data_IF_131026081078
#
_entry.id   IF_131026081078
#
_cell.length_a   1.000
_cell.length_b   1.000
_cell.length_c   1.000
_cell.angle_alpha   90.00
_cell.angle_beta   90.00
_cell.angle_gamma   90.00
#
_symmetry.space_group_name_H-M   'P 1'
#
loop_
_entity.id
_entity.type
_entity.pdbx_description
1 polymer ?
#
# COMPACT_ATOMS: atom_id res chain seq x y z
N UNK A 1 -13.76 -17.96 5.71
CA UNK A 1 -12.84 -17.11 4.65
C UNK A 1 -13.72 -17.01 3.45
N UNK A 2 -13.47 -15.34 3.22
CA UNK A 2 -14.26 -15.03 1.96
C UNK A 2 -13.39 -16.04 0.45
N UNK A 3 -14.38 -16.20 -0.32
CA UNK A 3 -13.67 -16.75 -1.46
C UNK A 3 -12.71 -15.92 -2.51
N UNK A 4 -11.53 -16.36 -3.29
CA UNK A 4 -10.79 -15.71 -4.41
C UNK A 4 -11.76 -14.66 -5.31
N UNK A 5 -13.19 -14.87 -5.50
CA UNK A 5 -13.91 -14.54 -6.60
C UNK A 5 -14.68 -13.17 -5.46
N UNK A 6 -14.70 -13.67 -4.76
CA UNK A 6 -15.24 -12.14 -3.82
C UNK A 6 -14.01 -10.92 -3.57
N UNK A 7 -12.94 -11.86 -2.67
CA UNK A 7 -12.14 -10.77 -2.63
C UNK A 7 -11.85 -9.94 -3.82
N UNK A 8 -11.55 -10.62 -4.71
CA UNK A 8 -11.38 -9.96 -6.38
C UNK A 8 -12.65 -8.93 -6.47
N UNK A 9 -13.53 -9.05 -6.77
CA UNK A 9 -14.74 -8.17 -6.72
C UNK A 9 -15.00 -7.42 -5.35
N UNK A 10 -14.43 -7.26 -4.03
CA UNK A 10 -14.73 -6.09 -3.50
C UNK A 10 -12.97 -5.24 -3.65
N UNK A 11 -12.10 -5.89 -4.19
CA UNK A 11 -11.09 -5.01 -4.33
C UNK A 11 -11.34 -4.31 -5.72
N UNK A 12 -11.67 -4.75 -6.29
CA UNK A 12 -11.94 -4.31 -7.71
C UNK A 12 -12.61 -3.01 -7.58
N UNK A 13 -14.00 -2.93 -6.67
CA UNK A 13 -14.92 -2.21 -6.87
C UNK A 13 -14.46 -0.82 -5.75
N UNK A 14 -13.23 -1.28 -4.79
CA UNK A 14 -12.58 -0.12 -4.20
C UNK A 14 -12.08 1.14 -4.86
N UNK A 15 -11.83 1.23 -6.28
CA UNK A 15 -11.51 2.00 -7.13
C UNK A 15 -12.40 3.58 -6.83
N UNK A 16 -11.91 4.30 -5.60
CA UNK A 16 -12.15 5.86 -5.49
C UNK A 16 -12.15 6.98 -6.56
N UNK A 17 -12.49 7.17 -7.32
CA UNK A 17 -12.61 8.29 -8.18
C UNK A 17 -11.64 9.83 -7.82
N UNK A 18 -10.22 10.16 -8.26
CA UNK A 18 -9.72 10.80 -7.99
C UNK A 18 -10.48 12.59 -7.70
N UNK A 19 -10.66 13.12 -6.09
CA UNK A 19 -11.18 13.92 -5.91
C UNK A 19 -10.37 15.36 -6.40
N UNK A 20 -10.72 15.81 -7.57
CA UNK A 20 -10.26 16.96 -8.35
C UNK A 20 -10.28 18.10 -7.57
N UNK A 21 -8.88 18.97 -7.14
CA UNK A 21 -9.19 19.98 -6.38
C UNK A 21 -10.07 21.27 -7.04
N UNK A 22 -10.83 21.30 -7.25
CA UNK A 22 -11.55 23.02 -7.52
C UNK A 22 -11.37 24.24 -6.81
N UNK A 23 -10.99 25.05 -7.20
CA UNK A 23 -10.20 26.33 -6.96
C UNK A 23 -10.73 27.01 -5.53
N UNK A 24 -10.21 28.39 -5.42
CA UNK A 24 -11.02 28.79 -4.40
C UNK A 24 -11.96 30.26 -5.38
N UNK A 25 -12.86 30.92 -4.22
CA UNK A 25 -12.96 32.09 -4.28
C UNK A 25 -13.12 33.01 -2.53
N UNK A 26 -12.09 34.32 -2.47
CA UNK A 26 -12.56 34.78 -1.72
C UNK A 26 -13.87 35.45 -1.30
N UNK A 27 -13.78 35.37 -0.01
CA UNK A 27 -14.40 37.30 0.78
C UNK A 27 -15.17 36.62 2.24
N UNK A 28 -15.15 37.65 2.93
CA UNK A 28 -15.25 37.42 4.52
C UNK A 28 -16.35 37.82 4.73
N UNK A 29 -16.95 37.74 6.08
CA UNK A 29 -17.59 38.00 7.01
C UNK A 29 -18.16 37.29 8.48
N UNK A 30 -18.58 38.25 9.23
CA UNK A 30 -18.43 37.76 10.55
C UNK A 30 -19.51 37.29 11.29
N UNK A 31 -19.51 36.34 12.53
CA UNK A 31 -20.44 36.44 13.48
C UNK A 31 -21.25 35.46 14.31
N UNK A 32 -20.66 34.57 15.14
CA UNK A 32 -21.60 34.10 16.12
C UNK A 32 -22.17 32.50 16.21
N UNK A 33 -21.36 32.37 17.43
CA UNK A 33 -21.47 30.97 18.29
C UNK A 33 -23.46 30.43 18.36
N UNK A 34 -24.06 29.62 18.66
CA UNK A 34 -23.84 28.76 19.46
C UNK A 34 -24.44 27.12 19.12
N UNK A 35 -23.85 26.44 19.85
CA UNK A 35 -24.59 25.03 20.47
C UNK A 35 -24.69 23.75 20.04
N UNK A 36 -24.24 22.75 20.47
CA UNK A 36 -24.13 21.54 20.47
C UNK A 36 -25.91 21.11 20.41
N UNK A 37 -25.62 19.33 19.25
CA UNK A 37 -26.32 18.68 19.89
C UNK A 37 -26.25 17.51 18.78
N UNK A 38 -25.82 16.32 19.24
CA UNK A 38 -25.34 15.00 18.91
C UNK A 38 -25.53 14.58 17.48
N UNK A 39 -23.86 14.40 16.99
CA UNK A 39 -23.86 13.75 15.84
C UNK A 39 -24.64 11.88 16.43
N UNK A 40 -25.23 11.63 15.89
CA UNK A 40 -25.57 9.69 16.52
C UNK A 40 -24.82 9.53 15.43
N UNK A 41 -23.29 8.87 16.03
CA UNK A 41 -22.79 7.87 14.83
C UNK A 41 -23.67 6.70 14.71
N UNK A 42 -23.71 6.46 13.80
CA UNK A 42 -23.96 5.59 13.06
C UNK A 42 -23.10 4.24 13.12
N UNK A 43 -23.66 2.96 13.60
CA UNK A 43 -22.53 2.06 13.94
C UNK A 43 -22.03 1.59 12.75
N UNK A 44 -20.98 1.96 12.77
CA UNK A 44 -19.48 1.35 11.48
C UNK A 44 -20.41 -0.42 11.80
N UNK A 45 -20.43 -1.28 10.65
CA UNK A 45 -20.64 -2.76 10.60
C UNK A 45 -18.87 -2.92 10.99
N UNK A 46 -18.92 -3.89 12.18
CA UNK A 46 -17.76 -4.72 12.30
C UNK A 46 -17.57 -5.23 11.16
N UNK A 47 -16.51 -5.26 11.01
CA UNK A 47 -15.74 -5.55 9.73
C UNK A 47 -14.93 -6.77 10.13
N UNK A 48 -15.51 -8.27 9.97
CA UNK A 48 -15.25 -9.18 10.17
C UNK A 48 -13.66 -9.43 9.89
N UNK A 49 -12.95 -10.07 10.45
CA UNK A 49 -11.78 -9.73 11.26
C UNK A 49 -10.67 -10.32 9.89
N UNK A 50 -10.04 -9.48 9.11
CA UNK A 50 -9.55 -9.69 8.16
C UNK A 50 -8.03 -10.80 7.97
N UNK A 51 -8.78 -11.82 8.99
CA UNK A 51 -7.26 -12.80 9.51
C UNK A 51 -7.87 -13.93 8.35
N UNK A 52 -8.60 -13.90 7.44
CA UNK A 52 -8.55 -15.44 7.21
C UNK A 52 -8.65 -15.54 4.89
N UNK A 53 -7.61 -14.50 4.62
CA UNK A 53 -8.05 -14.52 3.86
C UNK A 53 -6.65 -15.14 3.01
N UNK A 54 -6.71 -16.17 2.70
CA UNK A 54 -5.41 -17.20 2.26
C UNK A 54 -5.55 -16.76 1.04
N UNK A 55 -3.73 -15.98 0.63
CA UNK A 55 -2.98 -15.39 -0.69
C UNK A 55 -2.52 -16.66 -1.28
N UNK A 56 -2.75 -18.16 -0.73
CA UNK A 56 -1.59 -18.95 -1.64
C UNK A 56 -2.17 -18.86 -3.03
N UNK A 57 -3.59 -19.16 -2.62
CA UNK A 57 -4.45 -19.23 -4.64
C UNK A 57 -4.02 -18.29 -4.93
N UNK A 58 -3.70 -17.28 -4.90
CA UNK A 58 -3.89 -15.73 -5.69
C UNK A 58 -2.38 -16.04 -6.89
N UNK A 59 -2.97 -15.21 -8.09
CA UNK A 59 -1.29 -15.32 -9.07
C UNK A 59 -0.92 -13.58 -8.52
N UNK A 60 0.12 -14.01 -9.32
CA UNK A 60 0.58 -12.24 -9.12
C UNK A 60 -0.46 -10.77 -9.09
N UNK A 61 -0.76 -10.97 -10.58
CA UNK A 61 -1.58 -9.70 -11.08
C UNK A 61 -3.06 -9.69 -10.17
N UNK A 62 -3.61 -11.03 -9.46
CA UNK A 62 -4.45 -10.92 -8.56
C UNK A 62 -3.97 -10.35 -7.05
N UNK A 63 -2.57 -10.89 -6.56
CA UNK A 63 -2.21 -10.15 -5.08
C UNK A 63 -1.89 -9.00 -4.78
N UNK A 64 -1.71 -8.17 -6.25
CA UNK A 64 -1.33 -6.39 -6.44
C UNK A 64 -2.73 -6.14 -6.10
N UNK A 65 -3.77 -6.61 -6.56
CA UNK A 65 -5.01 -6.31 -6.55
C UNK A 65 -5.42 -6.21 -4.80
N UNK A 66 -5.52 -7.74 -4.09
CA UNK A 66 -5.53 -7.84 -3.13
C UNK A 66 -4.87 -6.48 -1.78
N UNK A 67 -3.22 -6.73 -2.73
CA UNK A 67 -2.65 -5.79 -1.93
C UNK A 67 -3.39 -4.17 -1.69
N UNK A 68 -3.88 -3.97 -2.52
CA UNK A 68 -4.20 -2.65 -2.96
C UNK A 68 -5.22 -2.13 -2.26
N UNK A 69 -6.33 -3.10 -1.94
CA UNK A 69 -7.10 -2.98 -1.26
C UNK A 69 -7.37 -3.20 0.48
N UNK A 70 -6.09 -4.41 0.96
CA UNK A 70 -5.46 -4.24 1.93
C UNK A 70 -5.96 -3.26 3.30
N UNK A 71 -6.76 -3.68 4.40
CA UNK A 71 -7.05 -2.75 5.64
C UNK A 71 -6.64 -3.74 6.39
N UNK A 72 -5.57 -4.53 6.56
CA UNK A 72 -5.18 -6.01 7.87
C UNK A 72 -4.43 -5.22 9.12
N UNK A 73 -3.54 -4.20 8.82
CA UNK A 73 -2.73 -3.47 9.78
C UNK A 73 -3.26 -1.75 9.81
N UNK A 74 -2.79 -1.05 11.26
CA UNK A 74 -3.26 0.06 11.35
C UNK A 74 -2.58 0.94 9.88
N UNK A 75 -1.44 0.84 9.38
CA UNK A 75 -0.93 1.61 8.00
C UNK A 75 -1.63 1.93 6.93
N UNK A 76 -2.90 0.97 6.86
CA UNK A 76 -3.58 1.18 5.94
C UNK A 76 -4.48 2.54 5.80
N UNK A 77 -4.62 3.32 7.21
CA UNK A 77 -5.33 4.62 6.77
C UNK A 77 -4.45 5.61 6.93
N UNK A 78 -3.55 5.80 6.85
CA UNK A 78 -2.00 6.54 6.96
C UNK A 78 -1.36 6.57 5.59
N UNK A 79 -1.58 5.50 4.77
CA UNK A 79 -0.79 5.07 3.80
C UNK A 79 -1.57 6.31 1.93
N UNK A 80 -0.55 6.91 1.26
CA UNK A 80 -1.28 7.22 0.14
C UNK A 80 -1.31 6.42 -0.93
N UNK A 81 -0.37 5.29 -1.17
CA UNK A 81 -0.53 4.23 -1.89
C UNK A 81 0.41 2.88 -1.40
N UNK A 82 -0.48 1.59 -2.41
CA UNK A 82 0.06 0.69 -1.91
C UNK A 82 1.21 0.81 -2.71
N UNK A 83 2.61 0.24 -2.31
CA UNK A 83 3.63 -0.04 -2.72
C UNK A 83 4.22 -1.36 -2.86
N UNK A 84 3.90 -2.06 -3.51
CA UNK A 84 3.34 -3.78 -4.01
C UNK A 84 4.59 -4.15 -4.68
N UNK A 85 4.98 -3.96 -5.82
CA UNK A 85 6.44 -3.99 -6.12
C UNK A 85 6.81 -3.42 -7.53
N UNK A 86 8.19 -3.41 -8.23
CA UNK A 86 8.37 -3.20 -9.55
C UNK A 86 9.59 -3.67 -10.24
N UNK A 87 9.70 -4.03 -11.51
CA UNK A 87 10.84 -4.63 -12.13
C UNK A 87 10.21 -5.93 -12.97
N UNK A 88 10.75 -6.65 -12.82
CA UNK A 88 10.47 -8.30 -13.75
C UNK A 88 9.47 -9.05 -12.74
N UNK A 89 8.56 -9.76 -12.44
CA UNK A 89 8.44 -10.66 -12.09
C UNK A 89 8.26 -12.19 -12.44
N UNK A 90 9.42 -12.17 -13.14
CA UNK A 90 10.01 -13.57 -13.31
C UNK A 90 11.67 -13.21 -13.33
N UNK A 91 11.89 -12.34 -12.83
CA UNK A 91 13.26 -12.19 -12.27
C UNK A 91 13.57 -12.99 -11.32
N UNK A 92 15.11 -14.04 -11.78
CA UNK A 92 15.65 -14.77 -10.42
C UNK A 92 16.66 -13.99 -9.28
N UNK A 93 16.93 -12.77 -9.58
CA UNK A 93 17.33 -11.93 -8.56
C UNK A 93 15.68 -11.04 -7.67
N UNK A 94 15.86 -10.82 -6.44
CA UNK A 94 14.75 -10.17 -5.83
C UNK A 94 15.34 -9.19 -4.31
N UNK A 95 15.30 -8.15 -4.84
CA UNK A 95 15.54 -6.96 -4.06
C UNK A 95 14.37 -6.88 -3.00
N UNK A 96 14.67 -6.83 -1.78
CA UNK A 96 13.43 -6.90 -0.96
C UNK A 96 14.24 -5.55 0.52
N UNK A 97 12.92 -4.61 0.37
CA UNK A 97 13.32 -3.51 1.54
C UNK A 97 12.47 -3.96 2.56
N UNK A 98 12.89 -3.00 3.76
CA UNK A 98 11.72 -2.93 4.88
C UNK A 98 10.68 -2.40 4.52
N UNK A 99 10.32 -0.74 4.26
CA UNK A 99 8.94 -0.74 4.07
C UNK A 99 9.15 0.77 3.19
N UNK A 100 8.08 1.51 2.81
CA UNK A 100 8.14 2.48 1.42
C UNK A 100 8.68 3.87 2.37
N UNK A 101 9.26 4.34 1.90
CA UNK A 101 9.48 5.95 2.34
C UNK A 101 8.13 6.55 1.55
N UNK A 102 8.32 7.69 2.10
CA UNK A 102 7.52 9.45 1.95
C UNK A 102 7.49 8.92 -0.28
N UNK A 103 8.43 9.05 -1.07
CA UNK A 103 8.25 9.40 -2.18
C UNK A 103 7.86 7.65 -3.04
N UNK A 104 7.81 6.62 -2.31
CA UNK A 104 7.11 5.02 -2.53
C UNK A 104 6.08 5.33 -2.71
N UNK A 105 5.70 5.97 -0.98
CA UNK A 105 3.89 6.28 -0.67
C UNK A 105 3.38 7.27 -2.00
N UNK A 106 4.28 8.25 -2.37
CA UNK A 106 3.39 8.94 -3.21
C UNK A 106 3.38 8.25 -4.59
N UNK A 107 3.83 7.61 -4.90
CA UNK A 107 4.80 6.83 -6.38
C UNK A 107 3.53 5.50 -6.86
N UNK A 108 3.58 4.82 -5.59
CA UNK A 108 3.19 3.40 -5.84
C UNK A 108 4.22 3.05 -5.95
N UNK A 109 5.65 2.92 -6.03
CA UNK A 109 6.88 2.08 -6.86
C UNK A 109 7.73 2.05 -5.36
N UNK A 110 8.77 0.78 -5.27
CA UNK A 110 9.85 0.80 -4.08
C UNK A 110 11.06 1.62 -4.63
N UNK A 111 11.81 1.92 -3.46
CA UNK A 111 13.07 2.51 -3.88
C UNK A 111 13.20 3.42 -4.74
N UNK A 112 12.29 4.43 -5.36
CA UNK A 112 12.57 6.07 -6.06
C UNK A 112 13.08 6.93 -5.63
N UNK A 113 13.15 6.89 -3.89
CA UNK A 113 13.94 8.03 -3.23
C UNK A 113 15.54 7.85 -3.61
N UNK A 114 16.00 8.04 -2.13
CA UNK A 114 18.17 8.21 -2.68
C UNK A 114 18.62 6.70 -2.38
N UNK A 115 17.92 5.98 -1.54
CA UNK A 115 18.19 4.84 -1.67
C UNK A 115 18.34 3.71 -2.63
N UNK A 116 16.75 4.13 -3.76
CA UNK A 116 17.00 3.86 -5.01
C UNK A 116 17.30 4.09 -6.12
N UNK A 117 18.03 5.20 -6.24
CA UNK A 117 19.31 5.49 -6.83
C UNK A 117 20.30 5.24 -6.55
N UNK A 118 20.67 5.13 -5.69
CA UNK A 118 22.16 4.12 -5.46
C UNK A 118 21.81 2.49 -5.55
N UNK A 119 20.73 1.91 -5.90
CA UNK A 119 20.91 0.73 -6.11
C UNK A 119 20.94 0.54 -7.32
N UNK A 120 19.84 1.81 -8.02
CA UNK A 120 19.93 1.60 -9.48
C UNK A 120 21.08 1.72 -9.97
N UNK A 121 22.30 2.65 -9.44
CA UNK A 121 24.05 2.10 -9.66
C UNK A 121 24.62 0.97 -9.36
N UNK A 122 23.94 0.42 -8.45
CA UNK A 122 24.64 -1.03 -8.12
C UNK A 122 24.36 -2.16 -9.36
N UNK A 123 23.17 -1.81 -9.70
CA UNK A 123 22.54 -2.90 -10.10
C UNK A 123 23.48 -2.57 -11.54
N UNK A 124 23.77 -1.02 -11.93
CA UNK A 124 24.53 -0.80 -13.18
C UNK A 124 25.87 -1.07 -13.21
N UNK A 125 26.67 -1.50 -12.02
CA UNK A 125 27.75 -1.79 -11.79
C UNK A 125 27.77 -3.14 -12.11
N UNK A 126 27.46 -4.18 -12.26
CA UNK A 126 27.08 -5.84 -12.21
C UNK A 126 26.41 -5.76 -13.82
N UNK A 127 26.32 -4.83 -14.32
CA UNK A 127 25.26 -5.14 -15.97
C UNK A 127 23.84 -5.74 -16.22
N UNK A 128 22.92 -5.07 -14.54
CA UNK A 128 21.95 -5.25 -14.09
C UNK A 128 20.91 -4.18 -14.51
N UNK A 129 19.67 -4.93 -14.60
CA UNK A 129 18.91 -3.32 -15.08
C UNK A 129 17.79 -3.40 -13.91
N UNK A 130 16.65 -2.74 -13.27
CA UNK A 130 15.94 -2.72 -12.78
C UNK A 130 14.83 -3.15 -13.34
N UNK A 131 14.48 -3.26 -14.56
CA UNK A 131 13.20 -3.35 -15.38
C UNK A 131 13.47 -4.53 -16.03
N UNK A 132 14.68 -5.10 -16.56
CA UNK A 132 14.59 -6.18 -16.77
C UNK A 132 15.44 -7.56 -15.67
N UNK A 133 16.27 -7.35 -14.71
CA UNK A 133 17.50 -8.52 -14.13
C UNK A 133 16.67 -8.47 -13.12
N UNK A 134 15.53 -7.63 -12.28
CA UNK A 134 15.33 -7.65 -10.66
C UNK A 134 13.78 -7.72 -10.51
N UNK A 135 13.41 -8.16 -9.27
CA UNK A 135 12.08 -8.07 -8.63
C UNK A 135 12.40 -7.10 -7.66
N UNK A 136 11.70 -6.01 -7.29
CA UNK A 136 11.76 -5.36 -6.29
C UNK A 136 10.93 -5.14 -5.14
N UNK A 137 10.83 -5.52 -4.25
CA UNK A 137 9.48 -4.73 -3.10
C UNK A 137 9.91 -4.95 -1.85
N UNK A 138 8.91 -4.64 -0.83
CA UNK A 138 9.57 -4.50 0.68
C UNK A 138 8.43 -5.73 1.25
N UNK A 139 9.06 -5.83 2.55
CA UNK A 139 8.43 -6.48 3.30
C UNK A 139 6.87 -6.14 3.83
N UNK A 140 6.78 -4.61 4.12
CA UNK A 140 5.50 -3.81 4.30
C UNK A 140 4.90 -3.17 3.03
N UNK A 141 4.05 -3.25 2.37
CA UNK A 141 3.24 -2.47 1.20
C UNK A 141 3.16 -1.30 2.04
N UNK A 142 3.16 -0.83 3.03
CA UNK A 142 2.07 0.47 3.11
C UNK A 142 3.52 1.38 4.26
N UNK A 143 3.67 2.61 4.08
CA UNK A 143 4.46 3.58 4.90
C UNK A 143 4.42 3.53 6.01
N UNK A 144 5.41 3.38 7.06
CA UNK A 144 5.06 3.66 8.37
C UNK A 144 5.10 5.40 8.97
N UNK A 145 3.87 5.87 9.79
CA UNK A 145 4.17 7.43 9.41
C UNK A 145 5.49 8.10 10.30
N UNK A 146 6.01 8.99 9.72
CA UNK A 146 7.22 9.67 9.85
C UNK A 146 8.30 8.90 9.42
N UNK A 147 7.92 7.66 8.39
CA UNK A 147 9.50 6.58 8.39
C UNK A 147 9.96 6.08 9.56
N UNK A 148 9.17 5.99 10.90
CA UNK A 148 9.79 4.87 11.84
C UNK A 148 9.72 3.44 10.67
N UNK A 149 10.64 3.04 12.19
CA UNK A 149 10.86 1.39 11.70
C UNK A 149 9.73 0.55 12.13
N UNK A 150 9.16 -0.69 11.28
CA UNK A 150 8.09 -1.46 11.28
C UNK A 150 7.95 -1.89 12.61
N UNK A 151 6.75 -2.13 12.96
CA UNK A 151 6.45 -2.33 14.41
C UNK A 151 6.47 -4.26 14.33
N UNK A 152 6.31 -5.21 14.98
CA UNK A 152 5.82 -6.64 14.84
C UNK A 152 4.44 -7.02 13.75
N UNK A 153 3.45 -6.78 14.52
CA UNK A 153 2.52 -6.43 13.82
C UNK A 153 1.79 -6.57 12.78
N UNK A 154 2.58 -4.85 12.45
CA UNK A 154 2.21 -4.64 11.06
C UNK A 154 3.41 -5.51 10.40
N UNK A 155 4.87 -6.09 10.37
CA UNK A 155 5.46 -7.23 9.94
C UNK A 155 4.77 -8.85 9.84
N UNK A 156 3.50 -8.85 10.85
CA UNK A 156 2.99 -10.13 10.75
C UNK A 156 1.82 -9.85 10.17
N UNK A 157 1.14 -8.63 9.68
CA UNK A 157 0.29 -8.99 9.28
C UNK A 157 0.50 -8.60 7.30
N UNK A 158 1.69 -8.04 7.59
CA UNK A 158 2.16 -7.45 5.37
C UNK A 158 2.69 -8.69 5.27
N UNK A 159 3.64 -9.67 5.85
CA UNK A 159 4.17 -10.81 5.62
C UNK A 159 4.11 -11.83 4.17
N UNK A 160 2.43 -12.10 4.89
CA UNK A 160 2.15 -13.15 3.66
C UNK A 160 1.71 -12.37 2.39
N UNK A 161 1.80 -11.50 1.96
CA UNK A 161 2.07 -11.30 0.29
C UNK A 161 3.35 -11.28 0.02
N UNK A 162 4.55 -10.61 1.17
CA UNK A 162 5.79 -11.65 0.44
C UNK A 162 6.35 -12.72 0.29
N UNK A 163 5.59 -13.50 1.35
CA UNK A 163 5.63 -14.97 1.26
C UNK A 163 4.98 -15.48 -0.21
N UNK A 164 3.93 -15.18 -0.44
CA UNK A 164 2.98 -15.38 -1.38
C UNK A 164 3.98 -14.77 -3.23
N UNK A 165 4.56 -13.75 -2.96
CA UNK A 165 5.57 -13.13 -3.86
C UNK A 165 6.58 -14.11 -4.15
N UNK A 166 7.57 -14.76 -3.02
CA UNK A 166 8.82 -15.43 -2.78
C UNK A 166 8.15 -17.19 -3.79
N UNK A 167 7.35 -17.42 -3.94
CA UNK A 167 6.61 -18.55 -4.04
C UNK A 167 6.39 -18.99 -5.18
#
# INVERSE_FOLDING_TARGET
GLTREQVLRAAGGARREARQPSGLPSGETVGTDPKERGSAELPVPEVASASEVDLAGFEYSELAVVAESCQRCRLAKGRTRVVFSDGNPQARLMVVGEAPGANEDRTGLPFVGQAGKFLDLLLASVDLSRKDSVYICNVLKCRPPGNRDPMADEIEHCSPFLKRQIA
#
